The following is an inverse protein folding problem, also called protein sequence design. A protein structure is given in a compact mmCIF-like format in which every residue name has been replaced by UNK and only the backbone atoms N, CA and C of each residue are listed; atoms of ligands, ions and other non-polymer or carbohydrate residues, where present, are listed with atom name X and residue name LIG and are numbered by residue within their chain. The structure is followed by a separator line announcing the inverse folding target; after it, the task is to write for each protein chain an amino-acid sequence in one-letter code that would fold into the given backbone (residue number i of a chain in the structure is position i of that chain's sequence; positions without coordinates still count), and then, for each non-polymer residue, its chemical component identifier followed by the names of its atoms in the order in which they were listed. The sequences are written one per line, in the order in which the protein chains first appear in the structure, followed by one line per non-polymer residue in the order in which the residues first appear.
data_IF_318621818643
#
_entry.id   IF_318621818643
#
_cell.length_a   1.000
_cell.length_b   1.000
_cell.length_c   1.000
_cell.angle_alpha   90.00
_cell.angle_beta   90.00
_cell.angle_gamma   90.00
#
_symmetry.space_group_name_H-M   'P 1'
#
loop_
_entity.id
_entity.type
_entity.pdbx_description
1 polymer ?
#
# COMPACT_ATOMS: atom_id res chain seq x y z
N UNK A 1 48.23 -44.40 -16.82
CA UNK A 1 47.77 -43.43 -15.71
C UNK A 1 46.85 -42.84 -15.70
N UNK A 2 45.98 -42.56 -15.64
CA UNK A 2 44.70 -41.43 -16.03
C UNK A 2 44.46 -40.74 -15.14
N UNK A 3 45.05 -39.67 -15.46
CA UNK A 3 44.44 -38.71 -14.32
C UNK A 3 43.05 -37.97 -14.46
N UNK A 4 42.19 -38.37 -13.41
CA UNK A 4 40.55 -38.13 -13.40
C UNK A 4 40.43 -36.29 -12.72
N UNK A 5 40.35 -35.27 -13.41
CA UNK A 5 40.12 -34.00 -13.16
C UNK A 5 38.59 -34.10 -12.92
N UNK A 6 38.61 -33.73 -11.18
CA UNK A 6 36.84 -33.54 -11.33
C UNK A 6 37.34 -31.89 -11.22
N UNK A 7 35.83 -32.21 -12.06
CA UNK A 7 34.90 -30.90 -13.03
C UNK A 7 34.50 -30.33 -11.56
N UNK A 8 34.47 -29.30 -10.77
CA UNK A 8 33.84 -28.86 -9.92
C UNK A 8 33.00 -28.33 -10.29
N UNK A 9 31.89 -28.21 -10.47
CA UNK A 9 30.55 -27.78 -10.73
C UNK A 9 30.01 -26.52 -9.93
N UNK A 10 30.31 -25.72 -10.30
CA UNK A 10 29.96 -24.32 -9.02
C UNK A 10 28.90 -23.88 -9.49
N UNK A 11 27.78 -24.80 -8.88
CA UNK A 11 26.47 -24.06 -8.82
C UNK A 11 26.47 -22.73 -8.11
N UNK A 12 26.45 -22.22 -9.06
CA UNK A 12 25.95 -20.02 -8.61
C UNK A 12 24.20 -20.09 -8.36
N UNK A 13 24.31 -20.40 -6.82
CA UNK A 13 22.91 -20.12 -6.88
C UNK A 13 22.36 -18.22 -6.71
N UNK A 14 22.41 -18.13 -7.88
CA UNK A 14 21.47 -16.87 -8.14
C UNK A 14 20.22 -16.76 -7.05
N UNK A 15 20.64 -16.07 -5.59
CA UNK A 15 19.83 -15.72 -4.85
C UNK A 15 19.23 -14.54 -6.00
N UNK A 16 18.02 -14.80 -6.54
CA UNK A 16 16.97 -13.68 -7.23
C UNK A 16 16.23 -13.23 -5.62
N UNK A 17 17.50 -12.27 -5.36
CA UNK A 17 16.43 -11.34 -4.57
C UNK A 17 15.36 -10.52 -4.84
N UNK A 18 14.41 -11.35 -5.39
CA UNK A 18 12.94 -10.63 -5.30
C UNK A 18 12.46 -9.79 -4.53
N UNK A 19 13.18 -8.24 -4.38
CA UNK A 19 13.24 -6.89 -3.94
C UNK A 19 11.61 -7.03 -4.29
N UNK A 20 10.19 -7.02 -3.53
CA UNK A 20 9.07 -6.59 -3.56
C UNK A 20 9.20 -5.12 -3.32
N UNK A 21 9.90 -4.50 -4.65
CA UNK A 21 9.47 -2.72 -4.32
C UNK A 21 8.25 -2.28 -3.40
N UNK A 22 8.37 -1.94 -2.61
CA UNK A 22 7.38 -0.95 -1.87
C UNK A 22 7.44 0.08 -2.64
N UNK A 23 5.76 0.02 -3.71
CA UNK A 23 5.96 1.25 -4.54
C UNK A 23 5.83 2.67 -3.87
N UNK A 24 6.44 3.46 -3.42
CA UNK A 24 5.86 4.47 -3.02
C UNK A 24 5.99 5.87 -3.78
N UNK A 25 6.95 5.78 -4.94
CA UNK A 25 7.07 6.40 -5.83
C UNK A 25 6.11 6.66 -7.08
N UNK A 26 5.55 8.31 -6.90
CA UNK A 26 4.39 8.77 -7.44
C UNK A 26 4.86 10.42 -7.68
N UNK A 27 4.67 10.78 -8.68
CA UNK A 27 5.22 11.87 -9.85
C UNK A 27 3.83 12.94 -9.33
N UNK A 28 2.89 12.66 -8.85
CA UNK A 28 1.71 13.38 -9.16
C UNK A 28 1.28 13.70 -7.06
N UNK A 29 1.58 13.03 -6.27
CA UNK A 29 1.60 12.91 -4.88
C UNK A 29 2.71 12.82 -4.26
N UNK A 30 3.10 13.88 -3.48
CA UNK A 30 4.64 14.18 -2.83
C UNK A 30 4.77 13.41 -1.45
N UNK A 31 5.94 12.49 -1.33
CA UNK A 31 6.59 12.29 -0.45
C UNK A 31 6.48 12.86 1.27
N UNK A 32 5.06 12.69 1.97
CA UNK A 32 5.23 13.11 3.30
C UNK A 32 5.63 12.06 4.03
N UNK A 33 6.74 12.70 5.02
CA UNK A 33 6.98 11.98 6.33
C UNK A 33 6.40 11.78 7.33
N UNK A 34 5.23 10.84 7.88
CA UNK A 34 4.36 10.93 8.63
C UNK A 34 3.94 9.38 9.28
N UNK A 35 4.03 9.39 10.37
CA UNK A 35 3.67 7.80 11.58
C UNK A 35 2.71 8.31 11.90
N UNK A 36 1.48 7.41 12.14
CA UNK A 36 0.05 7.65 12.67
C UNK A 36 -0.32 6.42 13.28
N UNK A 37 -0.59 6.39 14.66
CA UNK A 37 -1.68 5.12 15.38
C UNK A 37 -2.95 4.90 15.29
N UNK A 38 -3.25 3.74 14.99
CA UNK A 38 -4.85 3.55 15.00
C UNK A 38 -4.96 2.41 15.70
N UNK A 39 -5.82 2.77 16.91
CA UNK A 39 -6.36 1.57 18.22
C UNK A 39 -7.46 0.67 17.39
N UNK A 40 -7.27 -0.23 17.14
CA UNK A 40 -8.68 -1.19 16.51
C UNK A 40 -9.71 -1.49 18.04
N UNK A 41 -9.52 -0.80 18.75
CA UNK A 41 -10.47 -1.15 20.05
C UNK A 41 -11.53 0.02 20.23
N UNK A 42 -11.35 1.06 19.03
CA UNK A 42 -11.84 2.16 19.20
C UNK A 42 -13.18 2.00 17.97
N UNK A 43 -13.91 2.58 18.14
CA UNK A 43 -15.07 2.52 17.33
C UNK A 43 -14.68 3.08 15.69
N UNK A 44 -14.06 4.31 15.94
CA UNK A 44 -13.62 4.90 14.38
C UNK A 44 -12.68 3.63 13.56
N UNK A 45 -12.19 2.67 14.30
CA UNK A 45 -10.98 1.88 13.62
C UNK A 45 -11.87 0.78 13.71
N UNK A 46 -13.01 -0.18 14.19
CA UNK A 46 -13.00 -1.33 14.30
C UNK A 46 -13.88 -1.82 13.32
N UNK A 47 -14.00 -1.50 12.51
CA UNK A 47 -14.22 -1.77 10.96
C UNK A 47 -13.18 -2.80 10.64
N UNK A 48 -12.17 -2.37 11.22
CA UNK A 48 -10.16 -2.94 10.63
C UNK A 48 -10.48 -4.56 10.90
N UNK A 49 -11.08 -4.92 12.31
CA UNK A 49 -10.87 -6.02 12.70
C UNK A 49 -12.00 -6.78 11.95
N UNK A 50 -12.29 -6.73 10.71
CA UNK A 50 -12.93 -7.52 9.57
C UNK A 50 -12.56 -7.84 8.54
N UNK A 51 -12.26 -8.85 7.69
CA UNK A 51 -11.70 -8.85 6.67
C UNK A 51 -12.46 -8.21 5.32
N UNK A 52 -11.42 -7.72 4.44
CA UNK A 52 -12.32 -6.73 2.85
C UNK A 52 -12.88 -5.72 3.15
N UNK A 53 -13.01 -5.20 5.07
CA UNK A 53 -12.95 -4.07 5.23
C UNK A 53 -12.18 -2.88 5.29
N UNK A 54 -12.28 -1.63 4.37
CA UNK A 54 -11.67 -0.34 5.06
C UNK A 54 -11.94 0.88 6.34
N UNK A 55 -11.12 1.74 6.23
CA UNK A 55 -11.21 3.08 7.00
C UNK A 55 -10.87 3.66 5.94
N UNK A 56 -11.60 5.23 5.88
CA UNK A 56 -10.74 6.60 5.80
C UNK A 56 -10.55 6.98 7.02
N UNK A 57 -8.70 7.68 6.56
CA UNK A 57 -8.17 8.57 7.73
C UNK A 57 -7.79 9.53 7.05
N UNK A 58 -8.27 10.91 7.83
CA UNK A 58 -7.78 12.25 7.47
C UNK A 58 -6.79 13.16 8.22
N UNK A 59 -6.17 12.82 9.25
CA UNK A 59 -5.63 12.90 10.37
C UNK A 59 -4.66 14.22 9.85
N UNK A 60 -4.09 15.61 10.37
CA UNK A 60 -2.98 16.39 9.88
C UNK A 60 -1.56 15.85 9.57
N UNK A 61 -1.36 14.77 9.94
CA UNK A 61 -0.07 13.66 9.76
C UNK A 61 -0.17 13.61 8.85
N UNK A 62 -0.63 13.13 8.11
CA UNK A 62 -0.93 12.42 6.57
C UNK A 62 -1.55 13.69 5.35
N UNK A 63 -1.02 13.11 4.03
CA UNK A 63 -1.11 14.08 3.69
C UNK A 63 -2.24 14.74 2.88
N UNK A 64 -2.70 15.94 1.85
CA UNK A 64 -4.09 16.79 2.10
C UNK A 64 -4.73 15.77 1.53
N UNK A 65 -4.98 14.39 0.89
CA UNK A 65 -6.03 13.67 0.89
C UNK A 65 -6.09 12.86 1.78
N UNK A 66 -5.32 12.22 2.97
CA UNK A 66 -5.74 11.18 3.83
C UNK A 66 -5.35 10.20 3.32
N UNK A 67 -5.49 8.72 3.56
CA UNK A 67 -5.64 7.62 3.68
C UNK A 67 -6.64 6.55 4.01
N UNK A 68 -6.70 5.33 3.12
CA UNK A 68 -7.03 4.81 3.07
C UNK A 68 -6.34 3.41 4.11
N UNK A 69 -6.86 2.96 4.87
CA UNK A 69 -6.49 1.24 5.49
C UNK A 69 -7.37 0.21 5.44
N UNK A 70 -6.64 -1.07 4.78
CA UNK A 70 -7.50 -2.06 4.28
C UNK A 70 -7.03 -3.23 5.27
N UNK A 71 -7.82 -3.78 5.66
CA UNK A 71 -7.89 -5.14 6.09
C UNK A 71 -7.55 -6.60 4.96
N UNK A 72 -6.59 -7.20 4.40
CA UNK A 72 -6.48 -8.14 3.30
C UNK A 72 -6.63 -9.27 4.20
N UNK A 73 -6.95 -9.49 5.54
CA UNK A 73 -7.01 -11.08 5.69
C UNK A 73 -5.79 -11.65 6.48
N UNK A 74 -4.55 -11.45 5.49
CA UNK A 74 -3.15 -11.94 6.19
C UNK A 74 -2.60 -11.00 6.80
N UNK A 75 -2.94 -9.19 6.44
CA UNK A 75 -2.32 -8.07 6.78
C UNK A 75 -3.37 -6.92 6.69
N UNK A 76 -2.68 -5.93 6.38
CA UNK A 76 -3.10 -4.77 6.42
C UNK A 76 -2.35 -3.70 5.69
N UNK A 77 -3.05 -3.43 4.48
CA UNK A 77 -2.56 -1.86 3.43
C UNK A 77 -3.17 -0.53 3.82
N UNK A 78 -2.36 0.26 3.60
CA UNK A 78 -2.65 1.41 3.49
C UNK A 78 -2.25 2.20 2.03
N UNK A 79 -2.96 2.99 2.16
CA UNK A 79 -2.36 3.80 0.67
C UNK A 79 -3.33 5.21 0.89
N UNK A 80 -2.22 6.00 -0.02
CA UNK A 80 -3.16 7.56 -0.05
C UNK A 80 -4.36 7.60 -0.43
N UNK A 81 -5.23 8.63 0.04
CA UNK A 81 -6.59 8.80 -0.73
C UNK A 81 -6.26 9.64 -1.65
N UNK A 82 -5.21 10.26 -2.28
CA UNK A 82 -5.51 10.97 -3.86
C UNK A 82 -4.75 9.81 -5.12
N UNK A 83 -6.00 10.90 -5.87
CA UNK A 83 -6.08 10.35 -7.59
C UNK A 83 -4.31 9.96 -8.12
N UNK A 84 -3.47 8.40 -8.17
CA UNK A 84 -2.21 8.12 -8.99
C UNK A 84 -2.03 8.82 -9.50
N UNK A 85 -3.14 9.47 -10.70
CA UNK A 85 -2.45 9.32 -12.10
C UNK A 85 -2.66 11.11 -12.75
N UNK A 86 -2.75 11.75 -12.00
CA UNK A 86 -3.06 13.32 -11.99
C UNK A 86 -2.78 13.97 -10.62
N UNK A 87 -2.76 15.48 -11.03
CA UNK A 87 -2.11 16.18 -10.12
C UNK A 87 -3.31 17.18 -9.37
N UNK A 88 -2.89 16.98 -8.19
CA UNK A 88 -4.29 17.11 -6.72
C UNK A 88 -4.94 18.15 -6.79
N UNK A 89 -6.10 17.75 -6.83
CA UNK A 89 -7.38 18.92 -7.53
C UNK A 89 -8.75 18.67 -6.48
N UNK A 90 -9.72 19.68 -6.56
CA UNK A 90 -10.73 19.04 -5.95
C UNK A 90 -11.23 17.94 -5.63
N UNK A 91 -11.11 17.13 -7.16
CA UNK A 91 -12.10 15.68 -7.24
C UNK A 91 -10.93 14.53 -7.12
N UNK A 92 -9.66 14.85 -6.79
CA UNK A 92 -8.62 13.87 -6.83
C UNK A 92 -8.53 13.28 -5.15
N UNK A 93 -9.45 13.10 -4.16
CA UNK A 93 -9.50 12.13 -3.21
C UNK A 93 -10.65 11.24 -3.60
N UNK A 94 -10.07 10.08 -3.55
CA UNK A 94 -10.79 8.68 -3.75
C UNK A 94 -11.94 8.44 -2.59
N UNK A 95 -13.00 7.96 -3.36
CA UNK A 95 -14.16 7.30 -3.03
C UNK A 95 -14.18 5.96 -2.44
N UNK A 96 -14.52 5.41 -1.42
CA UNK A 96 -14.58 3.88 -1.22
C UNK A 96 -15.90 3.19 -1.77
N UNK A 97 -15.45 2.16 -2.61
CA UNK A 97 -16.64 1.29 -3.64
C UNK A 97 -16.12 -0.25 -2.58
N UNK A 98 -16.42 -0.78 -1.73
CA UNK A 98 -16.32 -2.50 -1.15
C UNK A 98 -14.78 -2.16 -1.11
N UNK A 99 -14.38 -3.40 -1.62
CA UNK A 99 -12.96 -3.21 -1.66
C UNK A 99 -11.60 -2.99 -2.22
N UNK A 100 -12.70 -1.83 -3.40
CA UNK A 100 -11.75 -0.77 -4.43
C UNK A 100 -11.65 0.89 -3.96
N UNK A 101 -11.32 1.12 -4.30
CA UNK A 101 -11.47 3.25 -4.72
C UNK A 101 -11.32 3.97 -6.00
N UNK A 102 -12.48 4.45 -5.91
CA UNK A 102 -12.61 4.87 -7.55
C UNK A 102 -11.87 6.81 -7.62
N UNK A 103 -11.04 6.95 -8.48
CA UNK A 103 -11.44 8.20 -8.66
C UNK A 103 -12.23 8.78 -9.62
N UNK A 104 -12.59 9.93 -8.32
CA UNK A 104 -14.09 11.17 -9.05
C UNK A 104 -13.78 11.99 -10.33
N UNK A 105 -12.18 11.97 -10.47
CA UNK A 105 -11.71 12.78 -11.71
C UNK A 105 -11.73 12.31 -13.07
N UNK A 106 -11.63 10.54 -13.05
CA UNK A 106 -11.09 10.12 -14.67
C UNK A 106 -12.10 8.73 -14.40
N UNK A 107 -13.05 7.96 -13.17
CA UNK A 107 -13.58 7.01 -13.19
C UNK A 107 -12.92 6.07 -12.94
N UNK A 108 -11.19 5.99 -12.86
CA UNK A 108 -10.82 4.60 -12.63
C UNK A 108 -10.66 4.23 -11.43
N UNK A 109 -10.56 2.77 -11.17
CA UNK A 109 -10.85 2.20 -10.21
C UNK A 109 -9.38 1.11 -9.75
N UNK A 110 -9.23 1.48 -8.35
CA UNK A 110 -8.28 0.69 -7.88
C UNK A 110 -8.81 -0.30 -6.73
N UNK A 111 -8.02 -1.49 -6.85
CA UNK A 111 -7.93 -2.40 -6.15
C UNK A 111 -7.38 -2.11 -4.85
N UNK A 112 -8.02 -2.20 -3.28
CA UNK A 112 -7.41 -1.98 -2.09
C UNK A 112 -6.66 -3.24 -1.53
N UNK A 113 -6.57 -4.50 -2.16
CA UNK A 113 -5.92 -5.72 -2.27
C UNK A 113 -4.62 -5.53 -2.59
N UNK A 114 -4.31 -5.13 -4.34
CA UNK A 114 -2.93 -4.65 -4.35
C UNK A 114 -2.85 -3.68 -4.68
N UNK A 115 -3.43 -2.39 -4.90
CA UNK A 115 -3.17 -0.89 -5.59
C UNK A 115 -3.00 -0.64 -6.47
N UNK A 116 -3.11 -1.78 -7.72
CA UNK A 116 -3.43 -1.59 -8.62
C UNK A 116 -5.12 -1.25 -9.46
N UNK A 117 -4.66 -0.64 -10.46
CA UNK A 117 -5.48 0.11 -11.24
C UNK A 117 -5.04 -0.52 -12.89
N UNK A 118 -5.83 -0.03 -13.75
CA UNK A 118 -5.56 0.38 -15.08
C UNK A 118 -4.84 1.21 -15.93
N UNK A 119 -4.54 2.02 -15.24
CA UNK A 119 -3.52 3.01 -15.54
C UNK A 119 -2.04 2.84 -15.06
N UNK A 120 -1.46 3.99 -15.24
CA UNK A 120 -0.08 4.02 -15.42
C UNK A 120 0.94 3.67 -13.95
N UNK A 121 0.11 4.48 -13.05
CA UNK A 121 0.69 4.62 -11.65
C UNK A 121 -0.30 3.64 -10.70
N UNK A 122 -0.12 2.56 -9.65
CA UNK A 122 -1.06 2.16 -8.71
C UNK A 122 -1.06 3.35 -7.34
N UNK A 123 -1.88 2.89 -7.08
CA UNK A 123 -1.93 3.86 -5.45
C UNK A 123 -0.63 3.62 -5.02
N UNK A 124 -0.47 5.42 -4.39
CA UNK A 124 0.50 5.16 -3.59
C UNK A 124 0.51 4.31 -2.11
N UNK A 125 1.44 3.96 -1.84
CA UNK A 125 1.05 2.52 -0.51
C UNK A 125 2.03 3.07 0.65
N UNK A 126 1.66 2.81 1.51
CA UNK A 126 2.47 3.38 2.99
C UNK A 126 2.34 1.66 3.75
N UNK A 127 3.54 2.07 4.59
CA UNK A 127 3.73 0.76 5.56
C UNK A 127 3.20 0.70 6.78
N UNK A 128 2.84 -0.56 7.60
CA UNK A 128 2.02 -0.85 7.93
C UNK A 128 2.50 -1.74 9.21
N UNK A 129 2.38 -1.83 10.01
CA UNK A 129 3.01 -2.68 11.57
C UNK A 129 1.64 -2.80 11.91
N UNK A 130 1.63 -3.87 12.59
CA UNK A 130 0.73 -4.68 13.34
C UNK A 130 1.39 -4.81 14.97
N UNK A 131 1.23 -4.43 15.47
CA UNK A 131 1.39 -4.64 17.17
C UNK A 131 0.14 -4.82 18.31
N UNK A 132 -0.66 -5.90 18.99
CA UNK A 132 -1.89 -6.25 19.23
C UNK A 132 -3.05 -5.42 18.64
N UNK A 133 -3.77 -4.65 18.64
CA UNK A 133 -4.64 -4.04 18.61
C UNK A 133 -4.35 -2.64 18.35
N UNK A 134 -3.16 -2.22 17.90
CA UNK A 134 -2.32 -1.53 17.37
C UNK A 134 -1.59 -1.15 15.81
N UNK A 135 -2.30 -0.24 14.84
CA UNK A 135 -1.78 -0.29 13.45
C UNK A 135 -0.97 1.11 13.93
N UNK A 136 0.15 0.54 13.15
CA UNK A 136 1.17 1.95 13.12
C UNK A 136 1.00 2.34 11.49
N UNK A 137 0.74 3.43 10.91
CA UNK A 137 0.93 3.65 9.49
C UNK A 137 1.85 4.56 9.44
N UNK A 138 3.29 4.48 8.21
CA UNK A 138 4.08 5.45 8.19
C UNK A 138 4.46 5.49 6.72
N UNK A 139 5.12 6.26 6.38
CA UNK A 139 6.22 6.24 5.13
C UNK A 139 7.74 6.46 5.44
#
# INVERSE_FOLDING_TARGET
MKKIIPLLLISFLFFSCSDNGFNNNNPYIPNYSFSVTLNLSFASYSNLNFVSNAIYYAGPEVGPKGIYVFNTGSGYNAFDAACPNQALSSCSTLTLDGINVVCPCDDEEYSLFTGQGKLQYPLKQYRVEKNGNILRIYN
#
